data_IF_251667425903
#
_entry.id   IF_251667425903
#
_cell.length_a   1.000
_cell.length_b   1.000
_cell.length_c   1.000
_cell.angle_alpha   90.00
_cell.angle_beta   90.00
_cell.angle_gamma   90.00
#
_symmetry.space_group_name_H-M   'P 1'
#
loop_
_entity.id
_entity.type
_entity.pdbx_description
1 polymer ?
#
# COMPACT_ATOMS: atom_id res chain seq x y z
N UNK A 1 -3.91 -63.11 -36.71
CA UNK A 1 -3.74 -63.88 -38.29
C UNK A 1 -3.16 -65.10 -37.24
N UNK A 2 -4.01 -66.23 -37.47
CA UNK A 2 -4.09 -67.65 -36.95
C UNK A 2 -3.31 -68.27 -37.50
N UNK A 3 -1.57 -68.76 -36.67
CA UNK A 3 -0.44 -69.24 -36.50
C UNK A 3 -1.20 -70.96 -37.03
N UNK A 4 -1.43 -71.25 -38.24
CA UNK A 4 -1.50 -72.59 -37.83
C UNK A 4 -0.29 -73.45 -37.99
N UNK A 5 -0.53 -73.97 -36.76
CA UNK A 5 0.29 -74.88 -36.42
C UNK A 5 0.33 -76.32 -37.17
N UNK A 6 1.05 -76.13 -37.95
CA UNK A 6 1.95 -77.12 -38.98
C UNK A 6 2.19 -78.68 -38.03
N UNK A 7 1.76 -79.63 -37.96
CA UNK A 7 2.50 -80.93 -37.49
C UNK A 7 3.74 -81.02 -37.79
N UNK A 8 4.17 -81.59 -37.09
CA UNK A 8 5.93 -82.06 -36.96
C UNK A 8 6.47 -82.80 -37.89
N UNK A 9 5.11 -83.46 -37.86
CA UNK A 9 5.40 -85.08 -38.89
C UNK A 9 5.93 -84.94 -40.35
N UNK A 10 5.78 -83.85 -41.51
CA UNK A 10 5.98 -83.15 -42.05
C UNK A 10 7.03 -82.22 -42.75
N UNK A 11 7.99 -82.12 -41.95
CA UNK A 11 8.97 -81.45 -41.48
C UNK A 11 10.43 -82.42 -42.09
N UNK A 12 10.50 -83.54 -41.69
CA UNK A 12 11.60 -84.97 -41.59
C UNK A 12 11.46 -85.45 -43.14
N UNK A 13 10.42 -84.77 -44.01
CA UNK A 13 10.43 -84.84 -45.63
C UNK A 13 10.98 -84.30 -46.23
N UNK A 14 11.00 -82.83 -45.96
CA UNK A 14 11.69 -81.84 -46.69
C UNK A 14 12.80 -81.14 -46.03
N UNK A 15 14.11 -81.25 -45.97
CA UNK A 15 15.21 -80.88 -45.36
C UNK A 15 15.51 -79.68 -45.49
N UNK A 16 15.39 -78.85 -46.89
CA UNK A 16 15.12 -77.22 -46.73
C UNK A 16 13.75 -76.52 -46.32
N UNK A 17 13.02 -76.93 -46.24
CA UNK A 17 11.69 -76.25 -45.44
C UNK A 17 12.41 -76.46 -43.89
N UNK A 18 12.64 -77.09 -43.28
CA UNK A 18 13.47 -77.65 -41.91
C UNK A 18 14.21 -76.32 -41.67
N UNK A 19 15.24 -76.26 -42.52
CA UNK A 19 16.46 -75.71 -42.65
C UNK A 19 16.40 -74.03 -42.77
N UNK A 20 15.01 -73.76 -43.07
CA UNK A 20 14.69 -72.58 -43.75
C UNK A 20 13.18 -71.42 -42.51
N UNK A 21 12.75 -72.93 -42.35
CA UNK A 21 11.79 -72.58 -40.51
C UNK A 21 13.11 -72.53 -39.43
N UNK A 22 13.94 -73.19 -39.59
CA UNK A 22 14.84 -72.70 -38.40
C UNK A 22 15.78 -71.56 -38.85
N UNK A 23 16.15 -71.34 -39.56
CA UNK A 23 16.69 -70.07 -39.90
C UNK A 23 15.66 -68.90 -39.58
N UNK A 24 14.40 -69.10 -40.22
CA UNK A 24 13.58 -67.75 -39.79
C UNK A 24 13.38 -67.58 -38.45
N UNK A 25 13.31 -68.47 -38.06
CA UNK A 25 13.17 -68.81 -36.19
C UNK A 25 14.10 -68.47 -35.39
N UNK A 26 15.40 -68.34 -36.16
CA UNK A 26 16.18 -67.86 -35.65
C UNK A 26 16.98 -66.13 -35.77
N UNK A 27 16.08 -65.82 -36.82
CA UNK A 27 16.33 -64.34 -37.20
C UNK A 27 15.32 -63.67 -36.57
N UNK A 28 13.75 -64.17 -36.29
CA UNK A 28 12.95 -63.85 -35.38
C UNK A 28 13.51 -63.60 -34.55
N UNK A 29 13.77 -64.61 -33.36
CA UNK A 29 14.71 -64.77 -32.46
C UNK A 29 15.76 -63.19 -31.94
N UNK A 30 16.54 -63.51 -33.04
CA UNK A 30 17.75 -62.26 -32.59
C UNK A 30 16.85 -60.60 -33.27
N UNK A 31 16.25 -60.73 -34.05
CA UNK A 31 15.30 -59.63 -34.00
C UNK A 31 14.65 -58.98 -32.92
N UNK A 32 14.09 -59.81 -31.95
CA UNK A 32 13.04 -59.87 -30.89
C UNK A 32 14.13 -59.03 -29.95
N UNK A 33 15.00 -60.23 -29.89
CA UNK A 33 16.20 -59.56 -28.39
C UNK A 33 16.63 -58.42 -28.50
N UNK A 34 16.79 -58.19 -30.49
CA UNK A 34 17.81 -56.86 -30.33
C UNK A 34 16.73 -55.52 -30.14
N UNK A 35 15.17 -55.84 -30.06
CA UNK A 35 13.97 -54.90 -29.90
C UNK A 35 13.56 -54.63 -28.50
N UNK A 36 13.63 -56.08 -27.71
CA UNK A 36 14.02 -56.33 -26.12
C UNK A 36 15.08 -55.21 -25.59
N UNK A 37 16.15 -55.32 -26.28
CA UNK A 37 17.12 -54.84 -25.57
C UNK A 37 17.29 -53.43 -25.81
N UNK A 38 16.94 -53.10 -26.76
CA UNK A 38 16.87 -51.48 -27.29
C UNK A 38 15.43 -50.90 -26.10
N UNK A 39 14.40 -51.27 -26.26
CA UNK A 39 13.30 -51.27 -25.64
C UNK A 39 13.81 -50.92 -23.83
N UNK A 40 14.52 -51.93 -23.25
CA UNK A 40 15.11 -52.02 -21.95
C UNK A 40 15.67 -50.73 -21.71
N UNK A 41 16.60 -50.28 -22.44
CA UNK A 41 18.06 -49.10 -22.09
C UNK A 41 17.37 -47.80 -22.66
N UNK A 42 16.13 -47.90 -23.35
CA UNK A 42 15.22 -47.12 -23.63
C UNK A 42 14.51 -46.10 -22.15
N UNK A 43 14.00 -47.93 -21.40
CA UNK A 43 13.10 -47.43 -20.48
C UNK A 43 14.04 -46.89 -18.79
N UNK A 44 15.42 -47.20 -19.05
CA UNK A 44 16.38 -47.42 -18.20
C UNK A 44 16.76 -45.48 -18.35
N UNK A 45 16.50 -44.98 -19.61
CA UNK A 45 16.83 -43.73 -19.73
C UNK A 45 15.87 -42.80 -19.20
N UNK A 46 14.67 -43.24 -19.70
CA UNK A 46 13.51 -42.62 -19.03
C UNK A 46 13.70 -42.17 -17.36
N UNK A 47 13.49 -43.28 -16.90
CA UNK A 47 13.86 -43.45 -15.14
C UNK A 47 15.16 -42.10 -14.53
N UNK A 48 16.42 -42.30 -15.28
CA UNK A 48 17.38 -41.76 -15.15
C UNK A 48 16.64 -39.86 -15.50
N UNK A 49 16.05 -39.80 -16.40
CA UNK A 49 15.62 -38.58 -16.86
C UNK A 49 14.69 -38.20 -16.05
N UNK A 50 13.71 -39.29 -15.48
CA UNK A 50 12.12 -38.49 -14.09
C UNK A 50 12.94 -38.39 -13.23
N UNK A 51 14.22 -38.75 -12.49
CA UNK A 51 15.28 -39.09 -11.51
C UNK A 51 16.13 -37.69 -11.41
N UNK A 52 16.46 -36.93 -12.78
CA UNK A 52 16.96 -35.93 -13.26
C UNK A 52 15.69 -34.71 -12.76
N UNK A 53 14.61 -34.85 -13.18
CA UNK A 53 13.54 -33.88 -13.41
C UNK A 53 13.42 -33.61 -11.58
N UNK A 54 13.18 -34.98 -11.24
CA UNK A 54 12.59 -34.70 -9.55
C UNK A 54 13.43 -33.80 -9.12
N UNK A 55 14.91 -34.23 -9.16
CA UNK A 55 16.14 -33.10 -8.32
C UNK A 55 16.07 -31.82 -8.74
N UNK A 56 15.54 -31.68 -9.76
CA UNK A 56 15.70 -30.16 -10.53
C UNK A 56 14.46 -29.47 -9.69
N UNK A 57 12.92 -30.34 -9.59
CA UNK A 57 12.10 -29.62 -9.36
C UNK A 57 12.21 -29.07 -7.43
N UNK A 58 13.30 -30.45 -6.93
CA UNK A 58 13.30 -30.08 -5.22
C UNK A 58 14.49 -28.88 -5.46
N UNK A 59 15.45 -29.01 -6.22
CA UNK A 59 16.14 -27.64 -6.07
C UNK A 59 15.59 -26.45 -6.17
N UNK A 60 14.94 -26.35 -7.14
CA UNK A 60 13.91 -25.30 -7.46
C UNK A 60 13.30 -25.04 -6.67
N UNK A 61 12.44 -25.67 -5.92
CA UNK A 61 11.30 -25.43 -4.43
C UNK A 61 12.58 -25.09 -3.27
N UNK A 62 13.62 -25.56 -3.17
CA UNK A 62 14.19 -24.92 -2.05
C UNK A 62 15.17 -23.39 -2.57
N UNK A 63 15.37 -23.46 -3.93
CA UNK A 63 16.34 -21.85 -4.06
C UNK A 63 14.81 -21.01 -4.45
N UNK A 64 13.47 -21.30 -4.51
CA UNK A 64 12.66 -20.04 -4.17
C UNK A 64 12.14 -19.96 -2.58
N UNK A 65 12.36 -21.13 -1.73
CA UNK A 65 12.36 -20.79 -0.39
C UNK A 65 13.48 -20.09 0.00
N UNK A 66 14.83 -20.39 -0.16
CA UNK A 66 15.99 -19.34 0.37
C UNK A 66 15.87 -18.14 -0.32
N UNK A 67 15.53 -17.67 -1.68
CA UNK A 67 15.20 -16.44 -2.11
C UNK A 67 14.69 -15.32 -1.12
N UNK A 68 13.63 -15.39 -0.18
CA UNK A 68 13.59 -14.91 0.62
C UNK A 68 14.00 -14.19 1.80
N UNK A 69 15.74 -14.67 1.53
CA UNK A 69 16.98 -13.72 2.70
C UNK A 69 17.17 -12.54 2.33
N UNK A 70 17.02 -11.52 1.24
CA UNK A 70 17.68 -10.50 0.78
C UNK A 70 16.30 -10.11 -0.29
N UNK A 71 16.05 -8.91 0.15
CA UNK A 71 14.85 -8.20 -0.84
C UNK A 71 15.65 -7.65 -1.78
N UNK A 72 16.51 -7.17 -1.75
CA UNK A 72 17.13 -6.21 -2.73
C UNK A 72 17.74 -7.54 -3.81
N UNK A 73 18.06 -8.35 -3.82
CA UNK A 73 18.23 -9.74 -4.48
C UNK A 73 17.05 -10.71 -4.99
N UNK A 74 16.18 -10.93 -4.01
CA UNK A 74 14.47 -11.42 -4.57
C UNK A 74 14.47 -11.41 -6.18
N UNK A 75 14.19 -10.37 -6.85
CA UNK A 75 13.96 -9.82 -7.97
C UNK A 75 14.90 -10.78 -8.89
N UNK A 76 15.62 -10.59 -8.92
CA UNK A 76 16.87 -11.34 -10.02
C UNK A 76 16.89 -12.54 -9.59
N UNK A 77 17.07 -13.50 -8.96
CA UNK A 77 16.78 -15.02 -8.17
C UNK A 77 15.20 -15.07 -8.35
N UNK A 78 14.01 -14.53 -8.17
CA UNK A 78 12.96 -15.10 -9.17
C UNK A 78 12.96 -15.47 -11.03
N UNK A 79 13.69 -14.33 -11.10
CA UNK A 79 13.52 -14.46 -13.12
C UNK A 79 14.65 -15.69 -13.22
N UNK A 80 16.07 -15.68 -12.23
CA UNK A 80 16.76 -17.02 -13.28
C UNK A 80 15.66 -18.39 -12.44
N UNK A 81 15.24 -18.75 -11.06
CA UNK A 81 14.32 -19.61 -11.08
C UNK A 81 13.38 -19.63 -12.20
N UNK A 82 12.16 -18.67 -12.66
CA UNK A 82 11.34 -18.75 -13.65
C UNK A 82 11.89 -19.09 -14.90
N UNK A 83 13.21 -18.56 -15.49
CA UNK A 83 13.75 -19.24 -16.51
C UNK A 83 14.20 -20.74 -16.35
N UNK A 84 14.66 -21.11 -15.37
CA UNK A 84 14.58 -22.65 -15.03
C UNK A 84 13.64 -23.73 -15.07
N UNK A 85 12.57 -22.84 -14.13
CA UNK A 85 11.67 -23.77 -14.36
C UNK A 85 10.64 -23.58 -15.78
N UNK A 86 10.56 -22.99 -16.79
CA UNK A 86 10.54 -22.95 -17.84
C UNK A 86 10.98 -24.18 -18.92
N UNK A 87 12.39 -24.31 -18.46
CA UNK A 87 13.01 -25.31 -19.00
C UNK A 87 13.05 -26.25 -18.44
N UNK A 88 12.47 -26.76 -17.69
CA UNK A 88 12.13 -27.99 -16.81
C UNK A 88 10.71 -28.30 -17.11
N UNK A 89 9.47 -27.30 -17.52
CA UNK A 89 8.52 -28.12 -18.47
C UNK A 89 8.60 -28.77 -19.47
N UNK A 90 9.67 -27.80 -20.36
CA UNK A 90 9.89 -28.30 -21.89
C UNK A 90 10.49 -29.91 -21.55
N UNK A 91 11.81 -30.02 -20.41
CA UNK A 91 12.16 -30.98 -20.54
C UNK A 91 10.51 -32.35 -19.78
N UNK A 92 10.23 -31.69 -18.75
CA UNK A 92 8.62 -32.50 -18.63
C UNK A 92 7.80 -33.37 -19.95
N UNK A 93 7.36 -32.31 -20.89
CA UNK A 93 6.87 -32.47 -21.28
C UNK A 93 7.53 -33.35 -22.56
N UNK A 94 8.76 -33.04 -22.75
CA UNK A 94 9.45 -33.95 -23.55
C UNK A 94 9.84 -35.86 -23.07
N UNK A 95 9.49 -35.34 -21.70
CA UNK A 95 9.72 -36.91 -21.06
C UNK A 95 8.75 -37.71 -21.17
N UNK A 96 7.44 -36.82 -21.12
CA UNK A 96 5.83 -37.53 -21.04
C UNK A 96 5.66 -38.01 -22.47
N UNK A 97 5.93 -37.00 -23.61
CA UNK A 97 6.06 -37.68 -24.80
C UNK A 97 7.06 -38.89 -25.23
N UNK A 98 8.36 -38.80 -24.59
CA UNK A 98 8.93 -40.11 -24.42
C UNK A 98 8.43 -41.26 -23.85
N UNK A 99 7.95 -41.03 -23.04
CA UNK A 99 7.08 -42.21 -22.22
C UNK A 99 6.19 -42.93 -23.40
N UNK A 100 5.24 -41.79 -23.58
CA UNK A 100 4.08 -42.37 -24.19
C UNK A 100 4.28 -43.30 -25.82
N UNK A 101 5.43 -42.47 -26.60
CA UNK A 101 6.15 -43.43 -27.37
C UNK A 101 7.09 -44.55 -27.32
N UNK A 102 7.30 -45.09 -26.27
CA UNK A 102 7.32 -46.18 -26.02
C UNK A 102 6.76 -47.45 -26.36
N UNK A 103 7.56 -48.30 -26.35
CA UNK A 103 7.01 -50.00 -27.52
C UNK A 103 6.24 -50.95 -26.36
N UNK A 104 5.04 -51.58 -26.66
CA UNK A 104 4.70 -52.18 -25.48
C UNK A 104 5.11 -54.11 -25.10
N UNK A 105 6.47 -53.95 -25.43
CA UNK A 105 7.32 -55.44 -25.19
C UNK A 105 7.86 -55.11 -23.67
N UNK A 106 7.61 -53.58 -22.78
CA UNK A 106 7.82 -53.65 -20.95
C UNK A 106 6.71 -52.60 -20.84
N UNK A 107 6.35 -53.05 -19.40
CA UNK A 107 5.19 -52.10 -18.93
C UNK A 107 6.14 -50.84 -18.14
N UNK A 108 5.62 -49.80 -17.80
CA UNK A 108 5.75 -48.76 -17.48
C UNK A 108 5.69 -47.89 -16.27
N UNK A 109 4.47 -48.71 -15.46
CA UNK A 109 3.91 -48.38 -14.06
C UNK A 109 4.52 -47.67 -13.03
N UNK A 110 6.29 -47.85 -12.86
CA UNK A 110 6.90 -47.46 -12.40
C UNK A 110 7.21 -45.60 -12.32
N UNK A 111 6.59 -45.20 -13.87
CA UNK A 111 6.93 -43.87 -14.37
C UNK A 111 6.24 -42.79 -13.70
N UNK A 112 6.71 -41.94 -13.42
CA UNK A 112 5.43 -40.83 -12.63
C UNK A 112 4.61 -39.85 -14.00
N UNK A 113 3.87 -40.28 -14.09
CA UNK A 113 2.93 -39.33 -14.89
C UNK A 113 2.31 -38.10 -14.82
N UNK A 114 2.67 -37.64 -13.60
CA UNK A 114 2.91 -36.43 -12.67
C UNK A 114 3.61 -35.14 -12.94
N UNK A 115 5.15 -35.36 -13.74
CA UNK A 115 6.10 -34.83 -13.30
C UNK A 115 5.47 -33.16 -14.14
N UNK A 116 4.30 -33.05 -15.09
CA UNK A 116 4.14 -31.72 -16.24
C UNK A 116 3.16 -31.36 -14.79
N UNK A 117 2.39 -31.56 -14.26
CA UNK A 117 1.39 -31.18 -13.20
C UNK A 117 2.67 -30.57 -11.89
N UNK A 118 3.74 -31.60 -11.36
CA UNK A 118 4.37 -30.72 -10.54
C UNK A 118 5.34 -29.64 -11.19
N UNK A 119 5.51 -29.71 -11.91
CA UNK A 119 6.01 -28.38 -12.87
C UNK A 119 5.14 -27.53 -12.68
N UNK A 120 4.18 -27.62 -12.92
CA UNK A 120 2.64 -26.44 -13.17
C UNK A 120 3.02 -25.80 -11.73
N UNK A 121 2.79 -26.57 -10.94
CA UNK A 121 2.50 -26.31 -8.96
C UNK A 121 3.72 -25.50 -8.99
N UNK A 122 4.72 -25.59 -9.25
CA UNK A 122 6.26 -25.19 -9.47
C UNK A 122 5.88 -23.37 -9.63
N UNK A 123 4.97 -23.58 -11.06
CA UNK A 123 5.24 -22.45 -11.92
C UNK A 123 4.59 -21.61 -11.14
N UNK A 124 2.91 -22.12 -10.72
CA UNK A 124 2.25 -21.44 -10.00
C UNK A 124 2.55 -20.98 -8.57
N UNK A 125 3.64 -21.04 -7.52
CA UNK A 125 4.32 -21.37 -6.53
C UNK A 125 5.27 -19.19 -6.77
N UNK A 126 6.03 -20.05 -8.20
CA UNK A 126 6.92 -18.90 -8.44
C UNK A 126 5.62 -17.65 -8.84
N UNK A 127 5.11 -17.91 -9.49
CA UNK A 127 4.09 -16.69 -9.76
C UNK A 127 3.60 -16.27 -8.73
N UNK A 128 3.08 -16.86 -7.84
CA UNK A 128 2.60 -16.14 -6.54
C UNK A 128 3.87 -15.84 -5.55
N UNK A 129 4.71 -16.04 -5.73
CA UNK A 129 5.93 -15.19 -5.16
C UNK A 129 6.34 -13.79 -5.50
N UNK A 130 6.44 -13.99 -7.13
CA UNK A 130 6.72 -12.87 -7.42
C UNK A 130 5.93 -11.61 -7.49
N UNK A 131 3.87 -11.92 -7.17
CA UNK A 131 3.13 -11.38 -6.75
C UNK A 131 3.34 -10.94 -5.41
N UNK A 132 3.48 -11.30 -4.79
CA UNK A 132 4.06 -10.63 -3.22
C UNK A 132 4.75 -9.96 -3.01
N UNK A 133 5.90 -10.71 -4.10
CA UNK A 133 6.75 -9.72 -3.96
C UNK A 133 6.94 -8.36 -4.76
N UNK A 134 6.40 -8.16 -5.73
CA UNK A 134 5.82 -6.94 -6.80
C UNK A 134 5.03 -5.78 -5.26
N UNK A 135 4.17 -6.48 -4.43
CA UNK A 135 3.37 -5.68 -3.47
C UNK A 135 4.53 -5.38 -2.00
N UNK A 136 5.71 -5.89 -1.78
CA UNK A 136 6.32 -5.74 -0.88
C UNK A 136 7.26 -4.50 -1.27
N UNK A 137 7.63 -4.73 -2.70
CA UNK A 137 8.53 -3.30 -3.47
C UNK A 137 7.45 -2.17 -3.45
N UNK A 138 6.40 -2.51 -3.48
CA UNK A 138 5.39 -1.16 -3.61
C UNK A 138 5.12 -0.58 -2.08
N UNK A 139 5.41 -1.35 -1.05
CA UNK A 139 5.05 -1.31 0.29
C UNK A 139 6.35 0.03 0.65
N UNK A 140 7.82 -0.85 0.28
CA UNK A 140 9.18 -0.38 0.65
C UNK A 140 8.92 0.58 0.28
N UNK A 141 8.59 1.16 -1.00
CA UNK A 141 8.43 2.43 -1.66
C UNK A 141 7.65 3.58 -1.31
N UNK A 142 6.50 3.52 -0.72
CA UNK A 142 5.29 4.04 0.33
C UNK A 142 5.77 4.11 1.63
N UNK A 143 6.26 3.47 2.37
CA UNK A 143 6.60 3.79 3.54
C UNK A 143 7.60 4.95 3.91
N UNK A 144 8.86 4.78 3.19
CA UNK A 144 9.71 6.42 3.16
C UNK A 144 8.17 7.72 3.30
N UNK A 145 7.54 7.78 2.30
CA UNK A 145 6.78 8.50 2.21
C UNK A 145 5.85 9.07 3.07
N UNK A 146 5.35 8.07 3.98
CA UNK A 146 4.20 7.99 4.89
C UNK A 146 4.80 8.11 6.57
N UNK A 147 6.30 7.64 6.62
CA UNK A 147 7.21 8.07 7.55
C UNK A 147 7.68 9.90 7.58
N UNK A 148 7.77 10.33 6.61
CA UNK A 148 8.44 11.46 6.49
C UNK A 148 6.45 12.87 6.87
N UNK A 149 5.32 12.34 6.63
CA UNK A 149 3.99 12.78 7.15
C UNK A 149 4.05 12.47 8.77
N UNK A 150 4.37 10.89 9.42
CA UNK A 150 3.99 10.79 10.80
C UNK A 150 5.54 11.12 11.56
N UNK A 151 6.74 11.94 10.99
CA UNK A 151 7.58 12.50 11.44
C UNK A 151 7.19 14.28 11.73
N UNK A 152 6.71 14.70 10.03
CA UNK A 152 6.22 16.27 10.67
C UNK A 152 5.08 16.19 11.29
N UNK A 153 4.07 15.32 11.53
CA UNK A 153 2.96 15.17 12.97
C UNK A 153 3.49 15.21 13.67
N UNK A 154 4.57 14.75 13.81
CA UNK A 154 5.47 14.16 15.57
C UNK A 154 6.31 15.81 15.46
N UNK A 155 6.87 16.38 14.86
CA UNK A 155 6.93 17.61 15.06
C UNK A 155 6.26 18.36 15.41
N UNK A 156 4.86 18.57 15.24
CA UNK A 156 4.18 19.94 15.57
C UNK A 156 3.72 20.32 17.04
N UNK A 157 4.27 21.37 17.00
CA UNK A 157 3.79 22.06 18.61
C UNK A 157 2.90 21.40 19.23
N UNK A 158 2.95 21.02 20.89
CA UNK A 158 1.92 20.71 21.65
C UNK A 158 0.96 21.49 22.01
N UNK A 159 1.15 22.46 21.26
CA UNK A 159 -0.11 23.93 21.38
C UNK A 159 -0.23 24.31 20.33
N UNK A 160 -1.65 25.06 20.07
CA UNK A 160 -1.55 25.59 18.68
C UNK A 160 -0.97 26.91 18.14
N UNK A 161 -0.77 27.25 17.52
CA UNK A 161 -0.07 28.78 17.16
C UNK A 161 -1.46 29.60 17.51
N UNK A 162 -1.08 30.88 18.05
CA UNK A 162 -2.21 32.06 18.58
C UNK A 162 -2.48 32.78 17.47
N UNK A 163 -1.90 32.90 16.99
CA UNK A 163 -1.86 33.88 15.58
C UNK A 163 -2.73 33.46 14.87
N UNK A 164 -3.47 34.23 14.05
CA UNK A 164 -4.33 33.64 12.53
C UNK A 164 -3.66 33.24 11.21
N UNK A 165 -2.40 34.24 10.95
CA UNK A 165 -1.79 34.08 9.98
C UNK A 165 -1.37 32.43 10.23
N UNK A 166 -0.51 31.85 11.33
CA UNK A 166 0.12 31.01 11.71
C UNK A 166 -0.60 29.68 11.76
N UNK A 167 -2.04 30.11 12.26
CA UNK A 167 -3.06 28.96 11.89
C UNK A 167 -3.89 28.59 10.89
N UNK A 168 -4.05 30.23 10.11
CA UNK A 168 -4.39 29.56 8.42
C UNK A 168 -3.13 28.95 7.67
N UNK A 169 -1.98 28.96 8.32
CA UNK A 169 -0.87 28.25 7.36
C UNK A 169 -0.61 26.89 7.88
N UNK A 170 -0.65 26.77 9.31
CA UNK A 170 -1.05 25.34 9.34
C UNK A 170 -2.31 24.61 8.82
N UNK A 171 -3.23 25.16 8.48
CA UNK A 171 -4.65 24.78 8.41
C UNK A 171 -4.61 24.24 7.10
N UNK A 172 -3.88 24.91 5.74
CA UNK A 172 -3.43 24.62 4.67
C UNK A 172 -2.37 23.55 4.62
N UNK A 173 -1.44 23.62 5.41
CA UNK A 173 -0.33 22.48 5.41
C UNK A 173 -1.51 20.89 5.97
N UNK A 174 -2.09 21.07 7.43
CA UNK A 174 -2.63 20.05 7.46
C UNK A 174 -3.65 19.45 6.39
N UNK A 175 -4.24 20.10 5.77
CA UNK A 175 -5.23 19.37 4.82
C UNK A 175 -4.55 18.92 3.52
N UNK A 176 -2.82 19.45 3.42
CA UNK A 176 -2.45 19.23 2.16
C UNK A 176 -2.05 17.76 2.52
N UNK A 177 -1.29 17.80 3.81
CA UNK A 177 -0.77 16.55 4.50
C UNK A 177 -2.17 15.14 4.50
N UNK A 178 -3.42 15.52 4.44
CA UNK A 178 -4.70 14.90 5.20
C UNK A 178 -4.83 14.18 3.40
N UNK A 179 -4.96 14.69 2.28
CA UNK A 179 -5.17 14.73 0.97
C UNK A 179 -3.83 13.43 0.41
N UNK A 180 -2.82 14.13 0.88
CA UNK A 180 -1.12 13.31 0.50
C UNK A 180 -1.39 11.94 1.31
N UNK A 181 -2.16 11.89 2.22
CA UNK A 181 -1.74 10.86 3.43
C UNK A 181 -3.09 9.57 2.94
N UNK A 182 -4.20 10.28 2.44
CA UNK A 182 -5.46 9.71 1.66
C UNK A 182 -5.06 8.88 0.26
N UNK A 183 -4.55 9.83 -0.55
CA UNK A 183 -3.74 9.16 -2.09
C UNK A 183 -2.66 8.21 -1.65
N UNK A 184 -1.86 7.94 -0.52
CA UNK A 184 -0.80 7.18 -0.33
C UNK A 184 -1.90 5.87 0.17
N UNK A 185 -2.56 5.60 1.29
CA UNK A 185 -3.33 4.41 1.75
C UNK A 185 -4.58 4.16 0.22
N UNK A 186 -5.01 5.24 -0.77
CA UNK A 186 -5.44 4.79 -1.74
C UNK A 186 -4.52 4.01 -2.82
N UNK A 187 -3.67 3.89 -2.56
CA UNK A 187 -2.31 3.28 -3.52
C UNK A 187 -1.87 2.40 -3.16
N UNK A 188 -2.41 1.83 -1.57
CA UNK A 188 -2.19 0.80 -1.48
C UNK A 188 -2.76 -0.43 -1.80
N UNK A 189 -2.86 -1.27 -1.74
CA UNK A 189 -3.56 -2.65 -1.78
C UNK A 189 -3.78 -3.16 -0.45
N UNK A 190 -4.32 -4.33 -0.46
CA UNK A 190 -4.95 -5.04 0.96
C UNK A 190 -4.20 -6.36 0.99
N UNK A 191 -3.32 -6.15 0.59
CA UNK A 191 -2.40 -7.45 0.49
C UNK A 191 -1.13 -6.89 1.99
N UNK A 192 -1.38 -8.30 2.35
CA UNK A 192 -0.89 -8.22 4.02
C UNK A 192 0.60 -7.45 4.64
N UNK A 193 1.44 -7.61 3.33
CA UNK A 193 2.33 -6.70 3.05
C UNK A 193 1.86 -5.41 3.87
N UNK A 194 0.86 -4.57 3.20
CA UNK A 194 0.70 -3.24 3.61
C UNK A 194 -0.18 -2.90 4.63
N UNK A 195 -0.74 -3.74 5.31
CA UNK A 195 -1.85 -3.88 6.60
C UNK A 195 -0.75 -2.82 7.51
N UNK A 196 0.28 -3.20 8.16
CA UNK A 196 0.71 -2.42 8.78
C UNK A 196 1.48 -0.85 8.66
N UNK A 197 1.67 -0.64 7.29
CA UNK A 197 1.39 0.73 6.72
C UNK A 197 0.09 1.24 6.57
N UNK A 198 -0.91 0.75 6.51
CA UNK A 198 -2.30 1.33 5.64
C UNK A 198 -2.75 1.78 7.43
N UNK A 199 -2.19 0.81 8.54
CA UNK A 199 -3.00 1.06 10.14
C UNK A 199 -2.29 2.24 10.62
N UNK A 200 -1.21 2.64 10.20
CA UNK A 200 -0.20 3.57 11.02
C UNK A 200 -0.76 4.49 9.70
N UNK A 201 -0.76 4.59 8.81
CA UNK A 201 -1.39 5.42 8.15
C UNK A 201 -2.87 6.01 7.99
N UNK A 202 -3.26 5.11 8.33
CA UNK A 202 -4.86 5.94 9.30
C UNK A 202 -4.99 6.42 10.30
N UNK A 203 -4.16 5.46 11.64
CA UNK A 203 -3.92 6.52 12.72
C UNK A 203 -3.60 7.62 12.50
N UNK A 204 -2.51 7.91 11.87
CA UNK A 204 -1.81 9.20 11.21
C UNK A 204 -2.81 10.54 10.51
N UNK A 205 -3.76 9.92 9.79
CA UNK A 205 -4.78 10.19 9.13
C UNK A 205 -6.07 10.61 10.44
N UNK A 206 -5.95 10.22 11.51
CA UNK A 206 -7.21 10.18 12.54
C UNK A 206 -6.68 11.51 13.12
N UNK A 207 -5.28 11.14 13.40
CA UNK A 207 -4.16 12.29 14.08
C UNK A 207 -4.46 13.68 13.33
N UNK A 208 -4.42 13.70 12.11
CA UNK A 208 -4.51 14.85 11.49
C UNK A 208 -6.23 15.58 11.33
N UNK A 209 -6.85 14.72 10.89
CA UNK A 209 -8.35 15.22 11.06
C UNK A 209 -8.55 15.64 12.84
N UNK A 210 -8.08 15.28 13.56
CA UNK A 210 -8.65 15.54 15.23
C UNK A 210 -7.75 17.24 15.30
N UNK A 211 -6.79 17.34 14.78
CA UNK A 211 -5.86 18.20 14.91
C UNK A 211 -6.61 19.29 13.33
N UNK A 212 -6.80 19.47 12.65
CA UNK A 212 -7.83 19.99 11.95
C UNK A 212 -9.22 20.58 11.94
N UNK A 213 -9.83 19.79 12.90
CA UNK A 213 -10.91 20.45 13.69
C UNK A 213 -10.54 20.88 14.80
N UNK A 214 -9.69 20.61 16.12
CA UNK A 214 -8.96 21.89 16.85
C UNK A 214 -8.90 23.68 16.29
N UNK A 215 -7.98 22.80 15.18
CA UNK A 215 -7.84 24.57 14.64
C UNK A 215 -8.74 25.24 14.24
N UNK A 216 -9.97 24.53 13.37
CA UNK A 216 -10.98 25.27 12.69
C UNK A 216 -11.79 25.83 13.89
N UNK A 217 -12.17 24.99 15.24
CA UNK A 217 -12.17 25.73 16.26
C UNK A 217 -11.56 26.96 16.46
N UNK A 218 -10.57 26.82 16.97
CA UNK A 218 -9.85 28.06 17.51
C UNK A 218 -9.88 29.15 16.62
N UNK A 219 -9.49 29.16 15.53
CA UNK A 219 -10.22 29.91 14.22
C UNK A 219 -11.11 30.88 14.19
N UNK A 220 -12.33 29.71 14.49
CA UNK A 220 -13.47 30.42 14.42
C UNK A 220 -14.17 30.74 15.61
N UNK A 221 -13.20 30.50 17.13
CA UNK A 221 -13.86 31.42 18.19
C UNK A 221 -13.10 32.73 18.16
N UNK A 222 -11.54 32.99 17.43
CA UNK A 222 -11.01 34.24 17.45
C UNK A 222 -11.27 34.91 16.25
N UNK A 223 -11.88 34.30 15.05
CA UNK A 223 -12.74 35.52 14.29
C UNK A 223 -14.07 35.57 15.06
N UNK A 224 -14.67 35.03 15.92
CA UNK A 224 -16.07 35.29 16.92
C UNK A 224 -15.60 36.83 17.74
N UNK A 225 -14.75 36.49 18.49
CA UNK A 225 -14.12 37.26 19.58
C UNK A 225 -13.38 39.14 18.43
N UNK A 226 -12.94 38.66 17.80
CA UNK A 226 -12.15 39.73 16.40
C UNK A 226 -13.43 40.29 15.69
N UNK A 227 -14.52 39.65 15.54
CA UNK A 227 -15.84 40.51 15.03
C UNK A 227 -16.76 41.13 15.73
N UNK A 228 -16.70 40.66 17.25
CA UNK A 228 -17.41 41.30 18.37
C UNK A 228 -16.51 42.50 19.07
N UNK A 229 -14.83 41.96 18.87
CA UNK A 229 -14.09 43.17 19.38
C UNK A 229 -14.44 44.93 17.82
N UNK A 230 -14.36 44.27 16.81
CA UNK A 230 -14.82 45.22 15.62
C UNK A 230 -15.72 46.22 15.70
N UNK A 231 -17.04 45.27 15.95
CA UNK A 231 -18.33 45.97 16.06
C UNK A 231 -18.01 46.77 17.36
N UNK A 232 -17.89 46.28 18.69
CA UNK A 232 -17.64 47.29 19.80
C UNK A 232 -16.97 48.70 19.64
N UNK A 233 -15.61 48.11 19.14
CA UNK A 233 -14.81 49.68 19.03
C UNK A 233 -15.43 50.38 17.92
N UNK A 234 -16.13 50.25 16.78
CA UNK A 234 -17.31 50.91 15.91
C UNK A 234 -17.91 51.49 16.60
N UNK A 235 -18.90 51.10 17.49
CA UNK A 235 -19.95 52.10 18.42
C UNK A 235 -18.93 52.71 19.05
N UNK A 236 -18.03 52.50 20.36
CA UNK A 236 -17.22 52.84 20.80
C UNK A 236 -16.99 54.28 19.94
N UNK A 237 -16.02 54.38 18.90
CA UNK A 237 -15.57 55.12 18.13
C UNK A 237 -16.83 56.46 17.43
N UNK A 238 -17.98 55.64 17.14
CA UNK A 238 -18.73 56.64 16.81
C UNK A 238 -19.50 57.33 17.93
N UNK A 239 -19.55 56.73 19.43
CA UNK A 239 -19.80 57.78 20.30
C UNK A 239 -18.91 58.54 20.79
N UNK A 240 -17.76 58.34 20.84
CA UNK A 240 -16.21 59.35 21.37
C UNK A 240 -16.69 60.31 19.88
N UNK A 241 -16.65 60.40 18.93
CA UNK A 241 -16.90 61.36 18.30
C UNK A 241 -18.02 62.18 18.18
N UNK A 242 -18.92 61.52 18.11
CA UNK A 242 -20.42 62.16 18.74
C UNK A 242 -20.50 63.05 19.97
N UNK A 243 -19.78 62.68 20.72
CA UNK A 243 -19.11 63.32 21.92
C UNK A 243 -18.55 64.82 22.22
N UNK A 244 -17.33 64.35 21.42
CA UNK A 244 -16.47 65.38 20.76
C UNK A 244 -16.60 66.55 19.88
N UNK A 245 -17.45 66.00 18.95
CA UNK A 245 -18.17 67.04 18.08
C UNK A 245 -18.92 67.80 19.00
N UNK A 246 -20.36 67.30 19.34
CA UNK A 246 -20.98 68.15 20.69
C UNK A 246 -19.64 69.23 21.51
N UNK A 247 -18.85 68.65 22.35
CA UNK A 247 -18.19 69.59 23.02
C UNK A 247 -18.02 70.61 22.01
N UNK A 248 -17.49 70.87 21.04
CA UNK A 248 -16.60 71.64 20.07
C UNK A 248 -18.01 72.80 19.58
N UNK A 249 -18.93 72.86 19.08
CA UNK A 249 -20.21 73.49 18.90
C UNK A 249 -20.70 74.34 19.46
N UNK A 250 -21.36 74.01 21.39
CA UNK A 250 -22.23 74.15 22.14
C UNK A 250 -22.08 73.94 23.45
N UNK A 251 -22.03 74.62 24.52
CA UNK A 251 -22.08 73.98 26.33
C UNK A 251 -23.54 73.17 26.26
N UNK A 252 -23.02 71.33 26.70
CA UNK A 252 -23.81 70.61 27.06
C UNK A 252 -24.59 70.94 27.86
N UNK A 253 -25.94 70.21 27.80
CA UNK A 253 -26.60 70.57 29.06
C UNK A 253 -26.83 69.46 29.66
N UNK A 254 -26.84 69.81 31.18
CA UNK A 254 -26.38 68.84 32.15
C UNK A 254 -27.24 67.21 32.00
N UNK A 255 -28.34 67.25 31.34
CA UNK A 255 -29.25 66.11 30.42
C UNK A 255 -28.45 65.31 29.60
N UNK A 256 -27.64 66.09 29.07
CA UNK A 256 -26.57 65.71 27.55
C UNK A 256 -25.91 64.76 28.16
N UNK A 257 -24.94 65.49 28.84
CA UNK A 257 -23.63 65.37 29.71
C UNK A 257 -23.93 63.75 30.63
N UNK A 258 -24.89 63.77 31.38
CA UNK A 258 -25.21 62.54 31.79
C UNK A 258 -25.52 61.22 30.97
N UNK A 259 -26.44 61.49 29.45
CA UNK A 259 -26.83 60.58 28.53
C UNK A 259 -25.16 60.18 28.37
N UNK A 260 -24.51 61.09 27.85
CA UNK A 260 -23.23 60.22 26.97
C UNK A 260 -22.54 59.67 28.33
N UNK A 261 -22.25 60.16 29.29
CA UNK A 261 -21.34 59.66 30.38
C UNK A 261 -22.38 58.41 30.51
N UNK A 262 -23.80 57.83 30.88
CA UNK A 262 -24.11 56.91 30.90
C UNK A 262 -24.16 55.58 29.60
N UNK A 263 -23.86 56.24 28.64
CA UNK A 263 -24.09 55.85 27.44
C UNK A 263 -22.28 55.14 27.27
N UNK A 264 -21.14 55.93 27.43
CA UNK A 264 -19.87 55.10 27.45
C UNK A 264 -19.86 54.18 28.90
N UNK A 265 -20.30 54.28 29.60
CA UNK A 265 -19.85 53.22 31.22
C UNK A 265 -21.15 51.94 30.61
N UNK A 266 -22.12 51.84 29.70
CA UNK A 266 -22.67 50.91 29.20
C UNK A 266 -21.76 50.07 28.14
N UNK A 267 -21.23 51.28 26.98
CA UNK A 267 -20.27 50.76 26.30
C UNK A 267 -18.58 49.96 26.69
N UNK A 268 -18.26 50.62 28.02
CA UNK A 268 -17.30 50.46 29.09
C UNK A 268 -17.53 49.16 29.40
N UNK A 269 -18.69 48.34 29.79
CA UNK A 269 -18.98 47.23 30.46
C UNK A 269 -19.07 46.03 29.47
N UNK A 270 -19.77 46.41 28.34
CA UNK A 270 -19.98 45.78 26.99
C UNK A 270 -18.38 45.33 26.66
N UNK A 271 -17.57 46.39 26.00
CA UNK A 271 -16.64 45.79 26.24
C UNK A 271 -15.64 44.89 27.18
N UNK A 272 -15.57 45.08 27.96
CA UNK A 272 -15.03 44.63 29.10
C UNK A 272 -15.65 43.10 29.44
N UNK A 273 -16.70 42.59 28.52
CA UNK A 273 -17.40 40.98 28.32
C UNK A 273 -16.72 40.40 27.53
N UNK A 274 -16.02 41.05 26.50
CA UNK A 274 -15.63 40.52 25.51
C UNK A 274 -14.91 39.06 25.80
N UNK A 275 -14.30 37.77 24.61
CA UNK A 275 -13.35 37.34 25.10
C UNK A 275 -11.84 37.84 24.53
N UNK A 276 -11.21 38.55 25.10
CA UNK A 276 -9.72 38.98 25.33
C UNK A 276 -9.10 38.02 25.09
N UNK A 277 -9.11 37.06 25.67
CA UNK A 277 -8.14 35.80 25.51
C UNK A 277 -8.30 35.51 24.16
N UNK A 278 -8.78 35.45 23.46
CA UNK A 278 -8.59 34.85 21.84
C UNK A 278 -8.00 35.53 21.06
N UNK A 279 -7.79 36.88 21.37
CA UNK A 279 -7.16 37.91 20.65
C UNK A 279 -6.03 38.00 20.82
N UNK A 280 -4.88 38.41 19.31
CA UNK A 280 -3.82 38.35 19.54
C UNK A 280 -2.66 39.87 20.26
N UNK A 281 -2.22 39.74 20.34
CA UNK A 281 -1.11 40.62 21.57
C UNK A 281 -1.75 42.05 20.49
N UNK A 282 -1.70 42.34 19.43
CA UNK A 282 -2.16 43.42 18.19
C UNK A 282 -3.11 43.82 18.94
N UNK A 283 -4.51 42.72 18.05
CA UNK A 283 -5.60 43.29 18.99
C UNK A 283 -5.90 43.71 20.72
N UNK A 284 -5.20 42.87 21.78
CA UNK A 284 -5.18 42.90 22.84
C UNK A 284 -4.68 44.57 23.37
N UNK A 285 -3.77 45.11 22.61
CA UNK A 285 -3.42 46.18 22.62
C UNK A 285 -4.47 47.74 22.15
N UNK A 286 -4.83 47.17 21.08
CA UNK A 286 -5.60 47.98 20.86
C UNK A 286 -7.56 48.36 21.27
N UNK A 287 -7.57 46.95 22.00
CA UNK A 287 -8.74 46.75 23.25
C UNK A 287 -8.74 47.36 24.40
N UNK A 288 -7.21 47.57 25.02
CA UNK A 288 -6.56 48.09 25.99
C UNK A 288 -6.68 49.67 25.81
N UNK A 289 -6.40 50.31 25.07
CA UNK A 289 -6.05 51.76 24.35
C UNK A 289 -7.66 52.21 24.37
N UNK A 290 -8.11 51.64 23.65
CA UNK A 290 -10.14 51.78 23.68
C UNK A 290 -10.75 51.74 24.87
N UNK A 291 -10.67 50.62 25.39
CA UNK A 291 -10.93 51.34 27.19
C UNK A 291 -10.54 52.34 27.75
N UNK A 292 -8.86 52.23 27.67
CA UNK A 292 -8.54 54.08 28.23
C UNK A 292 -9.02 55.13 27.69
N UNK A 293 -9.28 54.78 26.06
CA UNK A 293 -9.81 56.81 25.61
C UNK A 293 -11.42 56.63 26.25
N UNK A 294 -12.22 55.53 26.36
CA UNK A 294 -13.12 55.58 27.00
C UNK A 294 -13.58 55.65 28.22
N UNK A 295 -12.65 55.56 29.19
CA UNK A 295 -12.56 56.04 30.68
C UNK A 295 -12.00 57.39 30.52
N UNK A 296 -10.97 58.22 29.74
CA UNK A 296 -10.61 59.32 29.55
C UNK A 296 -11.89 60.03 28.89
N UNK A 297 -12.91 59.90 28.27
CA UNK A 297 -14.28 60.61 27.83
C UNK A 297 -14.90 60.75 29.06
N UNK A 298 -15.08 59.28 29.75
CA UNK A 298 -16.18 59.36 30.80
C UNK A 298 -15.52 60.77 32.12
N UNK A 299 -14.58 60.46 32.34
CA UNK A 299 -13.41 61.67 33.03
C UNK A 299 -14.03 62.84 32.53
N UNK A 300 -13.97 63.35 31.71
CA UNK A 300 -13.95 64.76 30.83
C UNK A 300 -15.51 65.21 30.73
N UNK A 301 -16.14 64.02 31.15
CA UNK A 301 -17.72 64.29 31.06
C UNK A 301 -18.51 64.56 32.71
N UNK A 302 -17.48 63.89 33.56
CA UNK A 302 -17.99 64.26 34.70
C UNK A 302 -17.33 65.69 35.33
N UNK A 303 -16.62 66.50 34.60
CA UNK A 303 -15.48 67.78 35.45
C UNK A 303 -16.33 69.00 34.33
#
# INVERSE_FOLDING_TARGET
MVAARLPVEDLEKHPQLARDIKKTCRIRRKTWLRRSRRAFQSKKNLRQGQESINSKIALLKNALVESQVDPAQTSAALELITDEAKKLRDEAEEHKINVAQTNAFVTHDDLDGSLVEQVAELQNDIQEKKRLQAETEKVLELAPKVELISQSLQSMPSQLPTTLDEQQTLLEDMEIKKQNLQNLISSMNDAPAAEELKQKSEWDLSRIKDLLQQLGSAVGDKLAALAAFNAARREAEEKLLTITADATDKPLTAEQAQADENAIAALEEHIKTLSVEELDENERREYADLLARLQNASQVLEN
#
